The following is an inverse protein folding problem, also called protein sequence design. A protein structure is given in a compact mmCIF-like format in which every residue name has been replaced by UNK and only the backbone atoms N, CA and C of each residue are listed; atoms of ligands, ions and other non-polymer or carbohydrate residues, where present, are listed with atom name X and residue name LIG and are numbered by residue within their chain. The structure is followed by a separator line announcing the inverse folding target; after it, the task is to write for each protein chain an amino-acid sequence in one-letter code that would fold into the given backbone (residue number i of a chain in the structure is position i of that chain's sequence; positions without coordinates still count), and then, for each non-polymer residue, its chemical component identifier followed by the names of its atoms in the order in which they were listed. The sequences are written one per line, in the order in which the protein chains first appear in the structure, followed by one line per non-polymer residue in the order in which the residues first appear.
data_IF_743628840181
#
_entry.id   IF_743628840181
#
_cell.length_a   1.000
_cell.length_b   1.000
_cell.length_c   1.000
_cell.angle_alpha   90.00
_cell.angle_beta   90.00
_cell.angle_gamma   90.00
#
_symmetry.space_group_name_H-M   'P 1'
#
loop_
_entity.id
_entity.type
_entity.pdbx_description
1 polymer ?
#
# COMPACT_ATOMS: atom_id res chain seq x y z
N UNK A 1 -21.57 -3.57 20.97
CA UNK A 1 -20.19 -2.91 20.52
C UNK A 1 -20.25 -1.47 20.59
N UNK A 2 -19.44 -1.62 21.94
CA UNK A 2 -19.51 0.71 21.87
C UNK A 2 -18.18 1.36 20.56
N UNK A 3 -18.81 2.02 20.23
CA UNK A 3 -18.25 3.31 19.45
C UNK A 3 -16.38 3.45 19.87
N UNK A 4 -15.94 2.77 20.92
CA UNK A 4 -14.30 2.77 21.40
C UNK A 4 -13.72 1.33 20.04
N UNK A 5 -14.41 0.15 20.76
CA UNK A 5 -13.85 -0.67 19.57
C UNK A 5 -14.41 -1.17 18.43
N UNK A 6 -15.70 -0.03 18.21
CA UNK A 6 -15.95 -0.55 16.68
C UNK A 6 -14.92 0.65 15.74
N UNK A 7 -14.43 1.54 16.37
CA UNK A 7 -13.34 2.43 16.31
C UNK A 7 -11.96 1.63 15.85
N UNK A 8 -11.53 0.76 17.06
CA UNK A 8 -10.17 -0.16 16.96
C UNK A 8 -10.36 -0.92 15.91
N UNK A 9 -11.62 -1.60 15.87
CA UNK A 9 -11.10 -3.13 14.87
C UNK A 9 -11.22 -2.08 13.14
N UNK A 10 -11.23 -1.07 12.90
CA UNK A 10 -11.57 -0.35 11.30
C UNK A 10 -10.46 0.40 10.92
N UNK A 11 -9.55 -0.65 11.45
CA UNK A 11 -8.18 -0.22 11.06
C UNK A 11 -6.70 -0.83 12.15
N UNK A 12 -7.11 -0.85 13.62
CA UNK A 12 -6.27 -1.29 14.30
C UNK A 12 -5.64 -2.71 14.41
N UNK A 13 -6.01 -3.27 13.65
CA UNK A 13 -5.51 -5.11 13.62
C UNK A 13 -6.46 -5.87 14.40
N UNK A 14 -7.50 -6.47 13.70
CA UNK A 14 -8.65 -7.32 14.34
C UNK A 14 -7.93 -8.08 15.33
N UNK A 15 -7.19 -8.84 15.18
CA UNK A 15 -5.67 -9.81 16.28
C UNK A 15 -5.86 -9.20 17.46
N UNK A 16 -5.78 -7.90 17.92
CA UNK A 16 -5.64 -7.67 18.96
C UNK A 16 -6.69 -7.57 19.74
N UNK A 17 -7.94 -7.10 18.94
CA UNK A 17 -9.00 -7.21 19.77
C UNK A 17 -10.33 -8.13 19.91
N UNK A 18 -10.02 -9.13 19.07
CA UNK A 18 -11.51 -10.38 19.63
C UNK A 18 -10.52 -10.88 18.04
N UNK A 19 -12.17 -11.87 18.04
CA UNK A 19 -12.35 -13.06 16.89
C UNK A 19 -13.30 -11.87 16.20
N UNK A 20 -13.14 -11.65 14.76
CA UNK A 20 -14.39 -10.58 13.72
C UNK A 20 -15.18 -11.78 13.51
N UNK A 21 -16.05 -11.42 13.57
CA UNK A 21 -17.40 -12.69 12.79
C UNK A 21 -17.94 -12.52 11.73
N UNK A 22 -18.12 -11.06 10.96
CA UNK A 22 -18.89 -10.81 10.14
C UNK A 22 -18.53 -8.89 10.22
N UNK A 23 -18.58 -8.46 8.79
CA UNK A 23 -18.87 -7.13 8.65
C UNK A 23 -20.13 -6.43 7.97
N UNK A 24 -20.51 -5.65 8.32
CA UNK A 24 -21.56 -5.21 7.87
C UNK A 24 -21.14 -3.75 7.04
N UNK A 25 -21.01 -3.84 5.21
CA UNK A 25 -20.13 -3.02 4.53
C UNK A 25 -21.42 -2.38 4.34
N UNK A 26 -20.94 -0.86 3.94
CA UNK A 26 -21.87 0.08 3.06
C UNK A 26 -21.50 0.47 1.65
N UNK A 27 -22.38 -0.70 0.96
CA UNK A 27 -22.17 -0.31 -0.65
C UNK A 27 -21.79 0.69 -1.20
N UNK A 28 -20.74 1.14 -2.44
CA UNK A 28 -20.50 2.46 -2.63
C UNK A 28 -21.33 2.40 -4.43
N UNK A 29 -21.44 3.63 -5.05
CA UNK A 29 -22.09 3.49 -6.56
C UNK A 29 -20.91 3.38 -7.52
N UNK A 30 -21.00 2.92 -8.64
CA UNK A 30 -19.98 2.74 -9.60
C UNK A 30 -20.55 2.97 -10.82
N UNK A 31 -20.31 3.90 -12.11
CA UNK A 31 -20.78 3.72 -13.19
C UNK A 31 -20.92 2.07 -13.91
N UNK A 32 -21.68 2.06 -14.34
CA UNK A 32 -21.64 0.95 -15.31
C UNK A 32 -20.68 0.31 -16.33
N UNK A 33 -19.82 1.71 -16.74
CA UNK A 33 -18.42 1.62 -17.21
C UNK A 33 -17.41 2.14 -16.76
N UNK A 34 -16.42 1.71 -16.38
CA UNK A 34 -15.65 2.02 -15.93
C UNK A 34 -14.48 1.89 -17.36
N UNK A 35 -13.09 2.74 -17.55
CA UNK A 35 -11.98 2.90 -18.35
C UNK A 35 -10.73 2.02 -17.61
N UNK A 36 -10.19 1.38 -18.11
CA UNK A 36 -8.65 0.65 -17.64
C UNK A 36 -8.07 0.92 -18.44
N UNK A 37 -6.36 1.36 -17.96
CA UNK A 37 -5.29 1.21 -19.21
C UNK A 37 -4.08 0.52 -18.15
N UNK A 38 -3.14 -0.37 -18.98
CA UNK A 38 -2.21 -0.56 -18.46
C UNK A 38 -0.45 0.14 -19.52
N UNK A 39 0.41 0.69 -19.46
CA UNK A 39 0.98 1.33 -20.41
C UNK A 39 2.84 0.91 -19.27
N UNK A 40 3.24 0.02 -20.07
CA UNK A 40 4.26 -0.09 -20.18
C UNK A 40 5.25 1.01 -20.58
N UNK A 41 6.63 0.81 -19.36
CA UNK A 41 7.59 2.25 -19.84
C UNK A 41 8.82 1.39 -19.00
N UNK A 42 9.84 1.78 -19.85
CA UNK A 42 11.33 1.12 -19.95
C UNK A 42 11.63 2.08 -18.94
N UNK A 43 12.96 1.99 -17.53
CA UNK A 43 12.71 2.68 -16.41
C UNK A 43 14.06 2.97 -17.22
N UNK A 44 14.51 3.67 -18.22
CA UNK A 44 15.52 4.63 -18.55
C UNK A 44 14.89 5.92 -18.43
N UNK A 45 16.50 7.00 -19.11
CA UNK A 45 16.02 8.55 -18.48
C UNK A 45 14.68 8.73 -18.76
N UNK A 46 14.03 8.67 -19.87
CA UNK A 46 12.25 8.76 -19.80
C UNK A 46 11.43 8.43 -19.00
N UNK A 47 11.69 6.52 -18.86
CA UNK A 47 10.79 6.43 -18.00
C UNK A 47 10.93 6.99 -16.36
N UNK A 48 12.55 7.24 -16.12
CA UNK A 48 12.13 7.61 -14.44
C UNK A 48 11.56 9.44 -14.60
N UNK A 49 11.53 10.24 -15.94
CA UNK A 49 11.04 11.47 -16.02
C UNK A 49 9.04 11.17 -15.50
N UNK A 50 9.08 9.85 -16.29
CA UNK A 50 7.45 10.16 -16.14
C UNK A 50 7.09 9.52 -14.70
N UNK A 51 7.56 8.86 -13.81
CA UNK A 51 7.71 8.07 -12.64
C UNK A 51 7.78 9.70 -11.65
N UNK A 52 8.98 10.23 -12.13
CA UNK A 52 9.09 11.81 -10.77
C UNK A 52 7.94 12.36 -11.55
N UNK A 53 7.07 12.89 -12.59
CA UNK A 53 5.99 13.67 -12.98
C UNK A 53 4.82 13.07 -12.58
N UNK A 54 4.99 11.79 -12.22
CA UNK A 54 3.56 10.70 -11.32
C UNK A 54 3.35 11.37 -10.03
N UNK A 55 4.70 10.80 -9.75
CA UNK A 55 4.62 11.21 -7.58
C UNK A 55 3.79 13.12 -7.59
N UNK A 56 4.13 13.96 -8.23
CA UNK A 56 3.74 15.66 -8.59
C UNK A 56 2.52 15.23 -8.89
N UNK A 57 1.48 14.57 -9.92
CA UNK A 57 0.38 15.17 -10.07
C UNK A 57 -0.58 13.51 -9.52
N UNK A 58 -0.22 12.61 -9.11
CA UNK A 58 -1.09 11.79 -9.08
C UNK A 58 -2.12 11.69 -7.57
N UNK A 59 -1.41 12.54 -6.63
CA UNK A 59 -1.98 12.56 -5.68
C UNK A 59 -3.07 13.95 -5.76
N UNK A 60 -3.45 14.64 -6.58
CA UNK A 60 -3.86 15.74 -7.30
C UNK A 60 -4.85 15.27 -8.11
N UNK A 61 -4.73 14.61 -9.01
CA UNK A 61 -5.83 14.03 -10.12
C UNK A 61 -7.00 13.45 -9.54
N UNK A 62 -7.94 14.14 -10.23
CA UNK A 62 -9.61 14.20 -9.87
C UNK A 62 -10.01 12.47 -9.15
N UNK A 63 -11.27 12.30 -8.26
CA UNK A 63 -10.91 11.35 -7.27
C UNK A 63 -12.10 9.97 -8.25
N UNK A 64 -12.31 10.15 -9.45
CA UNK A 64 -12.52 9.16 -10.06
C UNK A 64 -11.51 8.59 -11.34
N UNK A 65 -10.30 8.89 -11.33
CA UNK A 65 -9.11 8.53 -11.80
C UNK A 65 -8.21 8.17 -10.54
N UNK A 66 -7.57 6.68 -11.06
CA UNK A 66 -6.87 6.37 -9.94
C UNK A 66 -5.68 5.74 -10.89
N UNK A 67 -4.05 5.90 -10.78
CA UNK A 67 -3.16 5.54 -11.23
C UNK A 67 -1.92 5.24 -10.33
N UNK A 68 -1.81 3.67 -10.64
CA UNK A 68 -0.89 3.11 -9.60
C UNK A 68 0.78 2.83 -10.82
N UNK A 69 1.97 2.68 -10.21
CA UNK A 69 3.07 2.57 -10.68
C UNK A 69 3.17 0.77 -10.34
N UNK A 70 3.06 0.28 -10.98
CA UNK A 70 3.98 -1.45 -10.64
C UNK A 70 5.43 -0.92 -11.17
N UNK A 71 6.48 -1.56 -10.64
CA UNK A 71 7.61 -1.89 -10.92
C UNK A 71 7.84 -3.22 -10.42
N UNK A 72 8.58 -3.99 -11.72
CA UNK A 72 9.21 -5.42 -11.71
C UNK A 72 10.00 -5.08 -12.61
N UNK A 73 10.88 -6.05 -11.61
CA UNK A 73 12.63 -6.80 -12.39
C UNK A 73 11.91 -7.49 -13.77
N UNK A 74 12.85 -7.71 -14.81
CA UNK A 74 12.80 -8.04 -15.96
C UNK A 74 14.50 -8.92 -16.15
N UNK A 75 14.22 -9.77 -16.91
CA UNK A 75 15.99 -10.16 -17.63
C UNK A 75 16.73 -9.14 -18.11
N UNK A 76 17.68 -8.69 -17.16
CA UNK A 76 18.50 -7.24 -17.46
C UNK A 76 17.67 -5.80 -17.37
N UNK A 77 16.30 -5.90 -17.49
CA UNK A 77 15.51 -4.64 -17.55
C UNK A 77 14.91 -4.43 -16.30
N UNK A 78 14.52 -3.06 -16.67
CA UNK A 78 13.25 -2.99 -15.19
C UNK A 78 12.54 -1.70 -15.58
N UNK A 79 11.07 -1.95 -15.88
CA UNK A 79 9.99 -1.35 -16.28
C UNK A 79 9.10 -0.75 -15.31
N UNK A 80 8.39 0.17 -15.49
CA UNK A 80 7.18 0.69 -14.71
C UNK A 80 6.45 0.50 -15.61
N UNK A 81 5.13 0.08 -14.61
CA UNK A 81 3.58 -0.13 -15.32
C UNK A 81 2.97 0.01 -14.62
N UNK A 82 2.16 1.60 -15.76
CA UNK A 82 0.93 2.33 -15.07
C UNK A 82 -0.26 2.16 -15.35
N UNK A 83 -0.54 1.44 -13.83
CA UNK A 83 -1.99 0.32 -13.78
C UNK A 83 -2.86 1.73 -13.47
N UNK A 84 -4.04 1.76 -14.41
CA UNK A 84 -5.30 2.66 -14.04
C UNK A 84 -6.34 2.13 -13.80
N UNK A 85 -7.56 2.62 -12.52
CA UNK A 85 -8.83 2.75 -13.31
C UNK A 85 -9.66 3.49 -13.12
N UNK A 86 -10.46 4.38 -13.97
CA UNK A 86 -10.83 5.43 -14.25
C UNK A 86 -12.56 5.34 -14.10
N UNK A 87 -13.24 5.98 -13.09
CA UNK A 87 -14.83 5.71 -12.88
C UNK A 87 -15.43 6.63 -14.08
N UNK A 88 -14.86 6.05 -15.43
CA UNK A 88 -15.57 6.62 -16.61
C UNK A 88 -15.38 6.33 -17.37
N UNK A 89 -15.81 7.18 -18.84
CA UNK A 89 -15.58 6.55 -20.51
C UNK A 89 -14.45 6.77 -20.83
N UNK A 90 -13.39 6.69 -21.88
CA UNK A 90 -12.38 6.31 -22.38
C UNK A 90 -12.46 7.67 -23.12
N UNK A 91 -14.10 8.42 -23.60
CA UNK A 91 -14.10 9.23 -24.20
C UNK A 91 -14.22 10.95 -23.11
N UNK A 92 -13.67 10.54 -21.56
CA UNK A 92 -13.75 11.69 -20.74
C UNK A 92 -12.44 11.39 -20.38
N UNK A 93 -11.72 9.94 -19.90
CA UNK A 93 -10.10 9.91 -19.46
C UNK A 93 -9.07 10.30 -20.61
N UNK A 94 -9.53 10.57 -21.91
CA UNK A 94 -8.30 10.56 -22.67
C UNK A 94 -8.37 12.44 -23.15
N UNK A 95 -9.01 13.04 -22.82
CA UNK A 95 -9.05 14.58 -22.76
C UNK A 95 -8.10 14.82 -21.13
N UNK A 96 -8.91 14.71 -20.28
CA UNK A 96 -8.16 14.65 -18.79
C UNK A 96 -6.97 14.29 -18.76
N UNK A 97 -6.18 12.76 -19.75
CA UNK A 97 -4.77 12.48 -19.57
C UNK A 97 -3.76 13.58 -20.35
N UNK A 98 -4.21 14.22 -20.86
CA UNK A 98 -3.98 14.82 -22.24
C UNK A 98 -3.85 16.82 -21.56
N UNK A 99 -4.50 16.67 -20.26
CA UNK A 99 -4.61 17.97 -19.96
C UNK A 99 -3.41 17.89 -18.62
N UNK A 100 -3.41 16.32 -17.61
CA UNK A 100 -2.73 16.46 -16.16
C UNK A 100 -1.60 15.92 -16.90
N UNK A 101 -1.74 14.43 -17.64
CA UNK A 101 -0.04 13.77 -17.66
C UNK A 101 0.17 13.62 -19.48
N UNK A 102 0.15 14.17 -20.34
CA UNK A 102 0.26 14.14 -21.31
C UNK A 102 1.23 13.56 -21.99
N UNK A 103 2.50 13.20 -20.90
CA UNK A 103 4.36 13.10 -21.18
C UNK A 103 3.84 11.63 -21.00
N UNK A 104 2.70 11.18 -20.88
CA UNK A 104 2.56 9.30 -20.48
C UNK A 104 2.30 9.32 -21.66
N UNK A 105 1.61 9.90 -22.88
CA UNK A 105 1.99 9.47 -23.68
C UNK A 105 0.25 8.28 -24.30
N UNK A 106 -1.02 8.32 -23.30
CA UNK A 106 -1.80 7.32 -23.58
C UNK A 106 -2.80 7.48 -24.39
N UNK A 107 -3.39 6.66 -25.31
CA UNK A 107 -4.01 6.99 -26.49
C UNK A 107 -5.10 5.85 -26.52
N UNK A 108 -6.24 6.59 -26.77
CA UNK A 108 -7.63 5.55 -26.93
C UNK A 108 -7.57 4.29 -26.87
N UNK A 109 -6.02 3.31 -28.04
CA UNK A 109 -6.36 2.05 -28.23
C UNK A 109 -5.34 1.31 -26.64
N UNK A 110 -5.06 2.26 -26.08
CA UNK A 110 -4.63 1.49 -24.83
C UNK A 110 -5.15 1.28 -23.76
N UNK A 111 -6.85 1.44 -24.06
CA UNK A 111 -7.98 1.98 -23.20
C UNK A 111 -8.94 0.61 -23.40
N UNK A 112 -9.51 -0.11 -22.13
CA UNK A 112 -10.20 -1.09 -21.91
C UNK A 112 -11.47 -0.59 -21.43
N UNK A 113 -13.02 -0.58 -22.10
CA UNK A 113 -14.07 -0.04 -21.29
C UNK A 113 -14.60 -1.50 -20.87
N UNK A 114 -15.09 -1.48 -19.75
CA UNK A 114 -15.89 -2.58 -18.60
C UNK A 114 -16.63 -2.22 -17.60
N UNK A 115 -17.12 -3.26 -17.54
CA UNK A 115 -17.69 -3.12 -15.59
C UNK A 115 -17.12 -2.88 -14.75
N UNK A 116 -17.35 -2.55 -13.57
CA UNK A 116 -16.59 -2.09 -12.44
C UNK A 116 -16.06 -3.84 -12.07
N UNK A 117 -16.74 -4.62 -11.59
CA UNK A 117 -16.10 -6.28 -11.77
C UNK A 117 -15.34 -6.71 -12.55
N UNK A 118 -15.11 -6.74 -14.30
CA UNK A 118 -14.29 -6.92 -14.77
C UNK A 118 -13.20 -6.11 -14.41
N UNK A 119 -12.90 -4.67 -14.05
CA UNK A 119 -11.76 -3.87 -13.74
C UNK A 119 -11.44 -4.81 -12.53
N UNK A 120 -11.67 -5.56 -11.32
CA UNK A 120 -11.51 -6.58 -10.19
C UNK A 120 -10.62 -6.85 -10.99
N UNK A 121 -10.89 -8.24 -11.63
CA UNK A 121 -10.10 -9.17 -12.37
C UNK A 121 -8.99 -8.45 -12.97
N UNK A 122 -9.12 -7.44 -13.87
CA UNK A 122 -7.95 -6.47 -14.56
C UNK A 122 -6.71 -6.27 -13.81
N UNK A 123 -6.85 -6.14 -12.09
CA UNK A 123 -6.25 -6.00 -11.96
C UNK A 123 -5.48 -7.18 -10.91
N UNK A 124 -6.13 -8.20 -10.83
CA UNK A 124 -5.85 -9.54 -10.28
C UNK A 124 -4.78 -9.79 -11.17
N UNK A 125 -4.56 -9.83 -12.65
CA UNK A 125 -4.33 -9.80 -13.60
C UNK A 125 -4.63 -11.09 -13.95
N UNK A 126 -5.84 -12.08 -13.74
CA UNK A 126 -6.61 -12.80 -14.06
C UNK A 126 -6.87 -13.09 -15.96
N UNK A 127 -7.53 -13.90 -16.34
CA UNK A 127 -7.94 -14.09 -17.52
C UNK A 127 -9.51 -13.20 -17.13
N UNK A 128 -10.45 -13.17 -18.54
CA UNK A 128 -11.42 -12.13 -18.35
C UNK A 128 -12.26 -13.20 -18.36
N UNK A 129 -12.71 -13.46 -16.87
CA UNK A 129 -13.65 -14.89 -16.12
C UNK A 129 -14.14 -14.47 -14.95
N UNK A 130 -14.95 -13.51 -14.83
CA UNK A 130 -15.12 -13.01 -13.09
C UNK A 130 -15.76 -14.54 -12.44
N UNK A 131 -16.05 -14.93 -12.91
CA UNK A 131 -16.04 -16.77 -11.82
C UNK A 131 -14.72 -17.20 -11.01
N UNK A 132 -13.67 -16.64 -11.81
CA UNK A 132 -12.81 -16.86 -11.38
C UNK A 132 -12.40 -16.15 -9.79
N UNK A 133 -13.32 -15.10 -9.42
CA UNK A 133 -13.08 -14.00 -8.24
C UNK A 133 -14.00 -15.15 -7.11
N UNK A 134 -14.73 -16.40 -7.19
CA UNK A 134 -15.21 -17.02 -6.60
C UNK A 134 -14.24 -18.36 -5.91
N UNK A 135 -13.59 -18.55 -6.91
CA UNK A 135 -12.62 -19.31 -6.29
C UNK A 135 -11.97 -19.03 -5.17
N UNK A 136 -12.02 -19.38 -3.94
CA UNK A 136 -10.80 -19.25 -2.91
C UNK A 136 -9.74 -20.34 -2.50
N UNK A 137 -9.26 -20.56 -3.66
CA UNK A 137 -7.87 -21.51 -3.45
C UNK A 137 -6.66 -20.70 -3.57
N UNK A 138 -5.55 -20.50 -2.76
CA UNK A 138 -4.85 -19.46 -3.27
C UNK A 138 -3.74 -19.99 -4.47
N UNK A 139 -3.50 -19.97 -5.53
CA UNK A 139 -3.14 -20.06 -6.61
C UNK A 139 -1.66 -19.57 -6.69
N UNK A 140 -1.16 -18.51 -5.81
CA UNK A 140 0.41 -18.00 -5.58
C UNK A 140 0.69 -18.78 -4.67
N UNK A 141 1.59 -19.43 -4.34
CA UNK A 141 2.69 -20.11 -3.21
C UNK A 141 3.53 -19.78 -3.52
N UNK A 142 4.47 -18.53 -3.37
CA UNK A 142 5.65 -18.17 -3.01
C UNK A 142 6.77 -17.40 -1.54
N UNK A 143 7.09 -17.98 -1.42
CA UNK A 143 8.02 -17.20 0.09
C UNK A 143 8.46 -15.97 -0.60
N UNK A 144 7.97 -14.93 0.53
CA UNK A 144 8.00 -13.42 0.20
C UNK A 144 8.66 -12.55 1.25
N UNK A 145 9.28 -11.71 1.28
CA UNK A 145 9.67 -10.67 2.29
C UNK A 145 8.67 -9.38 1.98
N UNK A 146 7.74 -8.43 2.36
CA UNK A 146 7.67 -6.95 1.89
C UNK A 146 8.20 -6.10 2.98
N UNK A 147 8.21 -4.66 3.29
CA UNK A 147 7.96 -4.03 3.73
C UNK A 147 7.17 -2.43 3.15
N UNK A 148 7.25 -1.55 3.77
CA UNK A 148 6.22 -0.44 3.11
C UNK A 148 6.63 1.21 3.93
N UNK A 149 6.42 2.02 3.22
CA UNK A 149 6.67 3.25 3.71
C UNK A 149 5.71 4.40 3.05
N UNK A 150 5.53 5.37 3.65
CA UNK A 150 4.40 6.73 2.83
C UNK A 150 5.75 7.53 2.74
N UNK A 151 5.12 8.35 1.47
CA UNK A 151 6.33 9.31 0.64
C UNK A 151 5.73 10.52 0.98
N UNK A 152 6.45 11.37 1.07
CA UNK A 152 5.37 12.82 1.64
C UNK A 152 5.85 14.41 0.65
N UNK A 153 7.22 13.91 0.04
CA UNK A 153 7.84 14.85 -0.69
C UNK A 153 8.06 14.05 -2.10
N UNK A 154 8.28 14.28 -3.26
CA UNK A 154 8.41 13.98 -4.49
C UNK A 154 10.35 13.12 -4.29
N UNK A 155 10.24 11.83 -4.39
CA UNK A 155 11.60 11.45 -4.26
C UNK A 155 12.47 11.52 -5.75
N UNK A 156 13.94 12.65 -5.33
CA UNK A 156 14.21 12.92 -6.75
C UNK A 156 14.35 12.07 -8.08
N UNK A 157 14.67 12.29 -8.82
CA UNK A 157 15.33 11.33 -10.28
C UNK A 157 16.63 10.94 -10.09
N UNK A 158 17.23 11.38 -9.40
CA UNK A 158 18.72 10.56 -8.99
C UNK A 158 18.82 9.57 -8.03
N UNK A 159 17.68 9.82 -6.89
CA UNK A 159 17.54 8.52 -5.86
C UNK A 159 16.97 7.61 -7.18
N UNK A 160 15.40 8.18 -7.99
CA UNK A 160 15.06 6.95 -8.36
C UNK A 160 15.84 6.01 -9.56
N UNK A 161 16.85 6.78 -10.44
CA UNK A 161 18.12 5.95 -10.93
C UNK A 161 18.80 5.23 -10.13
N UNK A 162 18.70 5.75 -8.96
CA UNK A 162 19.82 4.51 -8.11
C UNK A 162 19.03 2.94 -8.03
N UNK A 163 17.48 3.80 -7.14
CA UNK A 163 16.68 2.92 -7.05
C UNK A 163 16.94 1.87 -7.94
N UNK A 164 16.07 1.71 -9.63
CA UNK A 164 16.51 1.16 -10.40
C UNK A 164 17.20 0.11 -10.51
N UNK A 165 18.46 0.73 -10.46
CA UNK A 165 19.86 -0.43 -10.61
C UNK A 165 19.91 -1.09 -9.58
N UNK A 166 19.27 -1.13 -8.29
CA UNK A 166 19.17 -2.67 -7.52
C UNK A 166 18.18 -3.39 -8.37
N UNK A 167 17.04 -3.16 -9.04
CA UNK A 167 16.06 -4.22 -9.22
C UNK A 167 16.75 -5.49 -10.66
N UNK A 168 18.06 -5.25 -11.28
CA UNK A 168 17.83 -6.51 -11.86
C UNK A 168 19.44 -7.80 -11.25
N UNK A 169 19.22 -6.81 -9.91
CA UNK A 169 19.81 -7.97 -9.24
C UNK A 169 18.96 -8.91 -8.33
N UNK A 170 17.50 -8.95 -8.52
CA UNK A 170 16.81 -9.58 -8.20
C UNK A 170 15.91 -10.71 -9.09
N UNK A 171 15.61 -11.59 -9.61
CA UNK A 171 14.60 -12.19 -10.46
C UNK A 171 12.90 -11.75 -10.37
N UNK A 172 12.48 -11.87 -8.70
CA UNK A 172 11.03 -11.30 -8.12
C UNK A 172 11.49 -10.14 -7.50
N UNK A 173 11.70 -8.90 -8.00
CA UNK A 173 11.57 -7.69 -7.26
C UNK A 173 10.38 -6.72 -7.70
N UNK A 174 9.32 -6.30 -6.67
CA UNK A 174 8.14 -5.02 -7.22
C UNK A 174 8.72 -3.90 -6.08
N UNK A 175 8.14 -3.13 -6.69
CA UNK A 175 7.30 -1.98 -5.85
C UNK A 175 6.65 -1.17 -6.25
N UNK A 176 5.48 -1.42 -5.38
CA UNK A 176 4.25 -1.05 -5.78
C UNK A 176 3.69 0.76 -5.46
N UNK A 177 3.39 1.56 -6.27
CA UNK A 177 3.42 2.88 -5.88
C UNK A 177 1.94 3.22 -6.32
N UNK A 178 1.12 3.15 -4.73
CA UNK A 178 -0.57 3.68 -5.02
C UNK A 178 -0.44 5.20 -4.35
N UNK A 179 -1.53 5.65 -5.25
CA UNK A 179 -1.29 7.49 -4.96
C UNK A 179 -2.39 7.68 -3.77
N UNK A 180 -2.10 8.54 -2.96
CA UNK A 180 -3.14 9.00 -2.23
C UNK A 180 -3.53 10.07 -2.91
N UNK A 181 -3.97 11.27 -1.82
CA UNK A 181 -4.80 12.57 -1.28
C UNK A 181 -6.04 12.09 -2.07
N UNK A 182 -7.36 12.69 -3.28
CA UNK A 182 -8.46 12.81 -2.86
C UNK A 182 -9.18 12.54 -2.04
N UNK A 183 -10.12 11.23 -1.52
CA UNK A 183 -10.94 11.41 -0.43
C UNK A 183 -9.99 10.58 0.67
N UNK A 184 -8.91 10.46 0.65
CA UNK A 184 -7.45 10.07 1.81
C UNK A 184 -7.36 11.50 2.30
N UNK A 185 -7.02 12.74 1.82
CA UNK A 185 -6.86 13.54 1.82
C UNK A 185 -7.89 14.48 2.36
N UNK A 186 -9.19 14.07 2.47
CA UNK A 186 -10.46 14.60 3.22
C UNK A 186 -10.71 13.53 4.57
N UNK A 187 -10.33 12.87 4.86
CA UNK A 187 -10.53 11.53 6.00
C UNK A 187 -9.47 12.19 7.57
N UNK A 188 -9.86 12.76 8.54
CA UNK A 188 -9.32 13.14 10.04
C UNK A 188 -8.43 11.87 9.94
N UNK A 189 -7.16 12.02 10.36
CA UNK A 189 -6.10 11.16 10.66
C UNK A 189 -6.48 9.97 12.12
N UNK A 190 -7.79 10.55 12.56
CA UNK A 190 -7.97 10.11 13.89
C UNK A 190 -9.40 9.40 13.28
N UNK A 191 -9.78 9.45 12.64
CA UNK A 191 -11.21 8.80 11.87
C UNK A 191 -11.48 6.93 12.33
N UNK A 192 -10.26 7.09 12.02
CA UNK A 192 -10.11 5.50 12.00
C UNK A 192 -8.38 5.05 12.52
N UNK A 193 -8.14 3.98 13.22
CA UNK A 193 -7.20 3.68 13.19
C UNK A 193 -5.90 3.95 12.59
N UNK A 194 -6.18 3.60 11.14
CA UNK A 194 -5.38 4.37 9.84
C UNK A 194 -5.56 5.49 9.96
N UNK A 195 -3.88 6.28 10.45
CA UNK A 195 -3.58 7.85 10.39
C UNK A 195 -3.20 8.32 9.24
N UNK A 196 -2.83 7.38 7.99
CA UNK A 196 -1.88 8.08 7.00
C UNK A 196 -3.01 8.28 5.91
N UNK A 197 -3.46 9.79 6.17
CA UNK A 197 -4.02 10.19 5.37
C UNK A 197 -3.40 12.00 5.13
N UNK A 198 -3.90 13.21 4.60
CA UNK A 198 -3.42 14.50 4.34
C UNK A 198 -1.97 14.23 4.92
N UNK A 199 -1.26 14.89 3.48
CA UNK A 199 0.21 14.90 3.70
C UNK A 199 1.05 13.57 3.26
N UNK A 200 0.42 12.57 3.00
CA UNK A 200 0.96 11.60 2.06
C UNK A 200 0.58 11.74 0.74
N UNK A 201 1.79 11.38 -0.04
CA UNK A 201 1.26 11.66 -1.61
C UNK A 201 1.19 10.39 -2.30
N UNK A 202 1.88 8.87 -1.24
CA UNK A 202 1.27 8.11 -2.19
C UNK A 202 2.04 6.95 -1.13
N UNK A 203 1.68 5.48 -0.78
CA UNK A 203 2.44 4.08 -0.15
C UNK A 203 3.41 3.79 -1.15
N UNK A 204 4.73 3.23 -0.85
CA UNK A 204 5.07 1.91 -1.01
C UNK A 204 4.95 0.98 -0.45
N UNK A 205 4.76 0.08 -1.19
CA UNK A 205 4.86 -1.31 -0.84
C UNK A 205 6.35 -2.23 -2.13
N UNK A 206 7.29 -2.65 -0.99
CA UNK A 206 8.40 -3.26 -1.58
C UNK A 206 8.44 -4.46 -1.29
N UNK A 207 8.39 -6.04 -1.85
CA UNK A 207 8.22 -6.83 -1.84
C UNK A 207 9.60 -7.99 -2.93
N UNK A 208 9.98 -9.04 -2.89
CA UNK A 208 11.07 -9.54 -3.11
C UNK A 208 10.52 -10.85 -2.83
N UNK A 209 10.22 -11.96 -3.75
CA UNK A 209 9.47 -13.36 -3.80
C UNK A 209 10.51 -13.96 -4.03
N UNK A 210 10.66 -15.54 -3.93
CA UNK A 210 11.54 -16.60 -4.07
C UNK A 210 10.87 -17.55 -4.17
N UNK A 211 11.86 -18.79 -4.54
CA UNK A 211 11.25 -20.11 -4.59
C UNK A 211 12.54 -20.89 -4.21
N UNK A 212 13.88 -20.53 -4.57
CA UNK A 212 15.38 -20.55 -4.26
C UNK A 212 15.63 -20.87 -2.58
N UNK A 213 16.72 -21.20 -2.12
CA UNK A 213 16.85 -21.95 -0.97
C UNK A 213 17.89 -20.51 -0.34
N UNK A 214 18.20 -19.44 -1.29
CA UNK A 214 18.85 -18.20 -0.54
C UNK A 214 18.18 -17.41 -0.28
N UNK A 215 17.24 -17.68 1.10
CA UNK A 215 16.40 -16.53 1.70
C UNK A 215 17.08 -15.56 2.03
N UNK A 216 18.40 -15.78 3.00
CA UNK A 216 19.16 -14.51 3.20
C UNK A 216 19.74 -13.57 2.46
N UNK A 217 20.38 -13.91 1.01
CA UNK A 217 20.57 -13.02 0.12
C UNK A 217 19.00 -11.60 -0.24
N UNK A 218 17.96 -12.60 -0.13
CA UNK A 218 16.90 -11.58 -0.26
C UNK A 218 16.26 -11.06 0.71
N UNK A 219 16.64 -11.00 2.12
CA UNK A 219 16.11 -10.48 2.81
C UNK A 219 17.54 -9.31 3.02
N UNK A 220 18.26 -9.52 2.99
CA UNK A 220 19.12 -8.23 3.05
C UNK A 220 19.29 -7.35 1.87
N UNK A 221 18.86 -7.76 0.44
CA UNK A 221 18.22 -7.00 -0.37
C UNK A 221 17.59 -5.98 -0.41
N UNK A 222 16.52 -6.80 0.07
CA UNK A 222 15.56 -5.61 0.32
C UNK A 222 15.35 -4.52 1.68
N UNK A 223 16.09 -4.86 2.98
CA UNK A 223 16.43 -4.76 3.77
C UNK A 223 17.81 -2.93 3.59
N UNK A 224 18.75 -3.65 2.49
CA UNK A 224 19.42 -2.19 2.29
C UNK A 224 18.75 -1.36 0.79
N UNK A 225 17.86 -1.87 0.46
CA UNK A 225 16.43 -1.11 -0.38
C UNK A 225 16.14 -0.48 0.49
N UNK A 226 15.72 -1.46 1.70
CA UNK A 226 14.56 0.10 2.47
C UNK A 226 15.26 0.75 3.76
N UNK A 227 16.51 0.38 3.55
CA UNK A 227 17.99 1.62 3.89
C UNK A 227 17.94 2.85 3.67
N UNK A 228 18.11 2.46 2.05
CA UNK A 228 18.98 3.19 0.91
C UNK A 228 17.62 4.12 0.84
N UNK A 229 16.15 4.01 1.13
CA UNK A 229 15.02 5.01 0.62
C UNK A 229 14.57 5.85 2.12
N UNK A 230 15.47 5.40 3.49
CA UNK A 230 15.27 6.59 4.40
C UNK A 230 15.28 7.94 4.55
N UNK A 231 15.78 8.51 3.39
CA UNK A 231 16.11 10.19 3.29
C UNK A 231 14.54 11.03 2.48
N UNK A 232 14.19 9.65 1.72
CA UNK A 232 13.19 10.37 0.70
C UNK A 232 11.66 9.93 1.26
N UNK A 233 11.64 9.24 2.42
CA UNK A 233 9.91 8.59 3.00
C UNK A 233 9.43 9.57 4.36
N UNK A 234 8.63 9.53 4.58
CA UNK A 234 8.24 9.93 6.02
C UNK A 234 9.42 9.86 7.22
N UNK A 235 9.41 10.79 8.55
CA UNK A 235 10.39 10.71 9.35
C UNK A 235 9.51 10.99 10.20
N UNK A 236 9.98 10.93 11.67
CA UNK A 236 9.42 10.74 12.85
C UNK A 236 8.36 10.84 13.27
N UNK A 237 7.40 9.66 13.12
CA UNK A 237 8.25 8.21 12.45
C UNK A 237 8.14 7.99 10.94
N UNK A 238 8.90 7.04 10.55
CA UNK A 238 8.66 6.07 9.69
C UNK A 238 7.66 5.74 9.46
N UNK A 239 6.78 6.08 8.49
CA UNK A 239 5.25 5.34 8.66
C UNK A 239 5.59 4.08 7.95
N UNK A 240 4.12 3.30 8.24
CA UNK A 240 4.23 2.15 7.89
C UNK A 240 2.95 1.62 7.79
N UNK A 241 2.60 0.51 6.69
CA UNK A 241 1.42 -0.09 6.67
C UNK A 241 1.11 -1.04 7.46
N UNK A 242 0.12 -1.53 8.48
CA UNK A 242 -0.48 -2.62 9.41
C UNK A 242 -0.49 -3.66 8.52
N UNK A 243 -1.33 -3.89 7.48
CA UNK A 243 -1.69 -5.12 6.57
C UNK A 243 -0.21 -5.34 5.92
N UNK A 244 0.77 -4.60 5.48
CA UNK A 244 2.38 -4.88 5.00
C UNK A 244 3.05 -5.30 6.60
N UNK A 245 3.29 -6.21 7.36
CA UNK A 245 2.94 -6.53 8.30
C UNK A 245 4.77 -7.19 8.45
N UNK A 246 5.49 -6.11 9.38
CA UNK A 246 7.20 -6.48 8.92
C UNK A 246 7.41 -5.97 10.87
N UNK A 247 7.95 -7.54 10.86
CA UNK A 247 8.42 -7.54 12.23
C UNK A 247 10.15 -7.19 12.62
N UNK A 248 10.28 -6.85 11.14
CA UNK A 248 12.28 -5.65 12.03
C UNK A 248 11.45 -4.48 12.48
N UNK A 249 10.45 -3.92 12.20
CA UNK A 249 10.33 -2.70 12.88
C UNK A 249 10.27 -2.69 14.42
N UNK A 250 10.22 -3.95 14.99
CA UNK A 250 10.36 -4.38 16.63
C UNK A 250 9.05 -4.81 16.85
N UNK A 251 9.51 -5.70 17.60
CA UNK A 251 8.40 -6.82 18.81
C UNK A 251 7.74 -6.72 19.55
N UNK A 252 6.92 -6.95 20.58
CA UNK A 252 6.95 -7.09 21.78
C UNK A 252 7.61 -8.17 22.29
N UNK A 253 8.24 -8.10 23.19
CA UNK A 253 8.93 -9.04 24.26
C UNK A 253 8.10 -9.38 25.74
N UNK A 254 7.96 -10.56 26.06
CA UNK A 254 7.24 -10.95 26.89
C UNK A 254 5.53 -11.19 26.72
N UNK A 255 4.68 -11.40 27.90
CA UNK A 255 3.19 -11.53 27.49
C UNK A 255 2.90 -10.57 27.73
N UNK A 256 2.95 -9.47 28.79
CA UNK A 256 2.48 -8.11 29.10
C UNK A 256 3.81 -7.27 28.65
N UNK A 257 4.06 -6.76 27.34
CA UNK A 257 5.08 -5.60 27.30
C UNK A 257 4.34 -4.38 27.55
N UNK A 258 5.51 -3.42 28.12
CA UNK A 258 5.24 -1.65 27.93
C UNK A 258 4.66 -1.25 27.21
N UNK A 259 3.57 -0.61 27.28
CA UNK A 259 3.20 0.24 25.89
C UNK A 259 4.46 1.14 25.38
N UNK A 260 5.53 1.76 26.09
CA UNK A 260 6.16 2.20 25.16
C UNK A 260 7.43 1.87 24.62
N UNK A 261 7.94 0.35 25.40
CA UNK A 261 8.69 -0.72 24.47
C UNK A 261 7.85 -0.68 23.33
N UNK A 262 6.42 -1.23 23.09
CA UNK A 262 6.08 -1.09 21.41
C UNK A 262 5.59 0.27 20.44
N UNK A 263 6.05 1.20 21.66
CA UNK A 263 5.48 2.59 20.66
C UNK A 263 6.89 2.33 19.64
N UNK A 264 7.89 1.60 19.52
CA UNK A 264 9.49 2.12 18.29
C UNK A 264 8.32 1.34 17.27
N UNK A 265 7.26 0.36 17.09
CA UNK A 265 6.29 0.12 15.73
C UNK A 265 4.88 0.55 15.76
N UNK A 266 4.57 0.60 17.15
CA UNK A 266 3.18 0.62 16.90
C UNK A 266 3.15 2.74 16.28
N UNK A 267 3.80 3.59 16.97
CA UNK A 267 3.80 4.91 16.41
C UNK A 267 4.17 5.01 14.74
N UNK A 268 4.96 3.86 14.32
CA UNK A 268 5.16 3.61 12.38
C UNK A 268 3.60 3.32 11.98
N UNK A 269 2.94 2.62 12.42
CA UNK A 269 1.88 2.20 12.06
C UNK A 269 0.43 3.06 12.12
N UNK A 270 0.57 3.56 13.23
CA UNK A 270 -0.85 4.33 14.05
C UNK A 270 -0.33 6.12 14.26
N UNK A 271 0.51 6.19 13.89
CA UNK A 271 0.96 7.61 14.72
C UNK A 271 0.26 8.41 16.13
N UNK A 272 -0.41 9.13 16.41
CA UNK A 272 -0.76 8.91 17.66
C UNK A 272 -2.16 8.58 17.99
N UNK A 273 -2.58 7.61 17.06
CA UNK A 273 -3.70 6.71 17.41
C UNK A 273 -3.35 5.60 18.04
N UNK A 274 -1.68 4.94 18.36
CA UNK A 274 -1.45 4.48 19.32
C UNK A 274 -1.89 4.14 20.56
N UNK A 275 -1.91 5.51 21.02
CA UNK A 275 -2.43 5.46 22.39
C UNK A 275 -3.82 5.34 22.81
N UNK A 276 -4.31 5.36 21.96
CA UNK A 276 -5.99 5.50 21.76
C UNK A 276 -6.33 4.11 21.58
N UNK A 277 -5.65 3.28 20.78
CA UNK A 277 -5.67 1.45 20.48
C UNK A 277 -5.28 1.63 22.08
N UNK A 278 -4.23 1.48 22.76
CA UNK A 278 -3.66 1.04 23.80
C UNK A 278 -5.14 0.83 24.80
N UNK A 279 -5.45 2.26 24.51
CA UNK A 279 -6.72 2.12 26.32
C UNK A 279 -7.88 1.37 25.65
N UNK A 280 -8.17 1.15 24.48
CA UNK A 280 -9.53 0.42 23.85
C UNK A 280 -9.13 -0.99 24.23
N UNK A 281 -7.66 -1.43 23.71
CA UNK A 281 -7.30 -2.80 24.47
C UNK A 281 -7.56 -3.15 25.66
N UNK A 282 -6.92 -2.00 26.56
CA UNK A 282 -6.94 -2.09 28.39
C UNK A 282 -8.46 -2.20 28.99
N UNK A 283 -9.64 -1.82 28.17
CA UNK A 283 -10.84 -2.32 28.45
C UNK A 283 -11.77 -3.07 28.11
N UNK A 284 -11.31 -3.56 26.75
CA UNK A 284 -11.71 -4.84 26.15
C UNK A 284 -11.27 -6.28 26.48
N UNK A 285 -9.95 -6.30 26.57
CA UNK A 285 -8.96 -7.48 26.73
C UNK A 285 -7.85 -6.68 28.02
N UNK A 286 -8.71 -6.57 29.26
CA UNK A 286 -7.24 -6.43 30.38
C UNK A 286 -6.33 -7.75 30.38
N UNK A 287 -6.91 -8.67 30.13
CA UNK A 287 -5.68 -9.67 30.29
C UNK A 287 -4.87 -10.12 29.01
N UNK A 288 -5.11 -9.21 27.87
CA UNK A 288 -4.32 -9.69 27.11
C UNK A 288 -4.25 -10.63 26.07
N UNK A 289 -5.39 -11.42 26.33
CA UNK A 289 -5.29 -12.96 25.75
C UNK A 289 -5.37 -12.89 24.16
N UNK A 290 -5.52 -11.72 23.49
CA UNK A 290 -5.69 -11.55 21.48
C UNK A 290 -4.41 -10.96 22.14
N UNK A 291 -3.11 -11.58 21.52
CA UNK A 291 -2.03 -10.90 21.20
C UNK A 291 -0.46 -11.78 20.31
N UNK A 292 -0.06 -11.19 19.85
CA UNK A 292 1.08 -11.54 18.89
C UNK A 292 2.43 -10.37 18.92
N UNK A 293 3.70 -11.27 18.50
CA UNK A 293 4.48 -10.22 18.69
C UNK A 293 4.10 -8.45 18.11
N UNK A 294 3.23 -8.48 17.65
CA UNK A 294 3.02 -6.82 17.28
C UNK A 294 1.43 -6.32 17.74
N UNK A 295 0.71 -7.00 18.74
CA UNK A 295 -0.37 -6.58 18.88
C UNK A 295 -0.15 -5.90 20.19
N UNK A 296 -1.88 -4.69 20.03
CA UNK A 296 -1.68 -3.29 20.61
C UNK A 296 -1.63 -3.66 22.02
N UNK A 297 -0.59 -3.21 22.86
CA UNK A 297 -0.13 -3.95 24.15
C UNK A 297 -1.23 -3.25 25.44
N UNK A 298 -2.19 -3.43 26.10
CA UNK A 298 -3.02 -2.89 27.00
C UNK A 298 -2.34 -1.91 28.19
N UNK A 299 -3.32 -0.94 27.95
CA UNK A 299 -3.45 0.13 28.88
C UNK A 299 -4.40 0.11 29.93
N UNK A 300 -4.05 -0.40 31.14
CA UNK A 300 -5.39 -0.71 32.60
C UNK A 300 -4.79 0.29 32.83
N UNK A 301 -6.13 0.79 33.57
CA UNK A 301 -6.46 1.83 34.70
C UNK A 301 -6.30 1.16 36.01
N UNK A 302 -4.92 1.38 36.68
CA UNK A 302 -4.93 1.19 38.12
C UNK A 302 -6.32 1.03 38.71
#
# INVERSE_FOLDING_TARGET
MGEDLFWAIRGGGGASFGVILSWKIKLVRVPRIVTVFNLRKQLDRQGTKLVYKWQQIAPNLPPELFIRILIQSGSNTVAANFNSLFLGSKKDLIPLMKQRFPELGLRPEDCAEMSWIQSAEFFAGFPNQVEVLLNRTDQYKSKYKGKSDFVTEPIPESALTQIWKRYPEEGLAFMIMDPFGGKMGEIPDSETPFPHRKGNLYNIQYLVKWYDEDEARHLKWIDELFKFMRPYVSKSPRRSYLNYRDLDLGINLGMNPRFLDSAIWGMKYFNGNFKRLARVKGLVDPKNFFRSEQSIPPIVKQ
#
